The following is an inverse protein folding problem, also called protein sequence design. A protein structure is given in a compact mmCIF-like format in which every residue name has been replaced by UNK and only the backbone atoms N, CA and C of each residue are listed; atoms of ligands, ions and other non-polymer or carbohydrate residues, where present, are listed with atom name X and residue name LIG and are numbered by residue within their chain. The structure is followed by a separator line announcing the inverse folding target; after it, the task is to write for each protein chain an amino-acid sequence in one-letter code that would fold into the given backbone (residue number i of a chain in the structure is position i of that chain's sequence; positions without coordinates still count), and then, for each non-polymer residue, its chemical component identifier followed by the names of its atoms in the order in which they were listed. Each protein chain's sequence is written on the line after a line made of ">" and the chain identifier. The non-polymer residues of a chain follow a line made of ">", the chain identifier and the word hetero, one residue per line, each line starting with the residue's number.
data_IF_155337322593
#
_entry.id   IF_155337322593
#
_cell.length_a   1.000
_cell.length_b   1.000
_cell.length_c   1.000
_cell.angle_alpha   90.00
_cell.angle_beta   90.00
_cell.angle_gamma   90.00
#
_symmetry.space_group_name_H-M   'P 1'
#
loop_
_entity.id
_entity.type
_entity.pdbx_description
1 polymer ?
#
# COMPACT_ATOMS: atom_id res chain seq x y z
N UNK A 1 -35.85 -51.62 44.33
CA UNK A 1 -35.17 -49.52 44.14
C UNK A 1 -34.00 -49.69 43.46
N UNK A 2 -33.57 -48.95 42.75
CA UNK A 2 -32.44 -49.23 41.15
C UNK A 2 -31.03 -49.28 41.68
N UNK A 3 -30.48 -50.20 41.13
CA UNK A 3 -29.30 -49.93 40.94
C UNK A 3 -28.46 -48.62 40.72
N UNK A 4 -27.69 -47.19 41.40
CA UNK A 4 -26.94 -46.70 40.74
C UNK A 4 -25.67 -46.36 41.59
N UNK A 5 -24.55 -47.42 41.20
CA UNK A 5 -23.02 -47.13 41.43
C UNK A 5 -22.19 -47.70 40.29
N UNK A 6 -22.00 -47.14 39.22
CA UNK A 6 -21.44 -47.96 38.32
C UNK A 6 -20.13 -46.37 38.60
N UNK A 7 -18.43 -47.08 38.53
CA UNK A 7 -17.65 -46.42 38.26
C UNK A 7 -17.59 -45.77 36.97
N UNK A 8 -18.21 -44.06 36.69
CA UNK A 8 -17.95 -43.29 35.76
C UNK A 8 -16.70 -42.74 35.62
N UNK A 9 -15.54 -43.26 35.73
CA UNK A 9 -14.60 -42.39 35.21
C UNK A 9 -13.41 -43.34 34.80
N UNK A 10 -13.49 -43.64 33.02
CA UNK A 10 -12.63 -43.96 32.58
C UNK A 10 -11.06 -43.36 32.54
N UNK A 11 -10.07 -43.47 32.43
CA UNK A 11 -9.05 -42.66 32.87
C UNK A 11 -8.55 -41.65 31.17
N UNK A 12 -9.57 -42.33 29.89
CA UNK A 12 -9.02 -41.91 28.79
C UNK A 12 -10.33 -40.40 28.37
N UNK A 13 -11.35 -40.14 29.60
CA UNK A 13 -12.26 -39.33 29.46
C UNK A 13 -11.89 -37.98 29.53
N UNK A 14 -10.78 -37.65 30.09
CA UNK A 14 -10.14 -36.30 29.80
C UNK A 14 -9.67 -35.99 28.79
N UNK A 15 -8.93 -37.08 27.98
CA UNK A 15 -7.66 -37.05 26.75
C UNK A 15 -9.27 -37.00 25.81
N UNK A 16 -10.08 -37.50 25.16
CA UNK A 16 -11.38 -37.51 24.52
C UNK A 16 -11.85 -36.13 24.94
N UNK A 17 -12.38 -35.67 26.01
CA UNK A 17 -12.58 -33.73 26.39
C UNK A 17 -11.85 -33.03 25.53
N UNK A 18 -10.46 -33.63 25.87
CA UNK A 18 -9.76 -32.21 25.06
C UNK A 18 -10.07 -32.20 23.49
N UNK A 19 -9.48 -33.42 23.18
CA UNK A 19 -9.75 -33.65 21.41
C UNK A 19 -10.61 -33.11 21.33
N UNK A 20 -11.96 -33.40 21.23
CA UNK A 20 -13.40 -33.08 21.00
C UNK A 20 -13.20 -31.85 21.36
N UNK A 21 -13.04 -30.45 22.17
CA UNK A 21 -12.87 -29.15 22.71
C UNK A 21 -12.22 -28.92 21.47
N UNK A 22 -10.98 -29.57 20.80
CA UNK A 22 -9.72 -28.91 19.91
C UNK A 22 -10.75 -28.60 18.97
N UNK A 23 -11.81 -30.12 18.24
CA UNK A 23 -11.77 -30.38 16.95
C UNK A 23 -12.90 -29.01 16.81
N UNK A 24 -14.04 -29.15 17.90
CA UNK A 24 -15.00 -28.22 18.06
C UNK A 24 -14.36 -26.80 17.64
N UNK A 25 -13.44 -26.19 18.30
CA UNK A 25 -12.64 -25.08 18.32
C UNK A 25 -12.14 -24.55 16.75
N UNK A 26 -11.60 -25.69 15.79
CA UNK A 26 -11.24 -25.49 14.48
C UNK A 26 -12.21 -25.65 13.24
N UNK A 27 -13.32 -26.07 13.85
CA UNK A 27 -14.64 -26.40 12.98
C UNK A 27 -15.02 -24.52 13.42
N UNK A 28 -15.29 -24.20 14.17
CA UNK A 28 -15.69 -22.65 14.52
C UNK A 28 -14.96 -21.80 14.09
N UNK A 29 -13.30 -21.81 14.18
CA UNK A 29 -12.27 -20.61 13.48
C UNK A 29 -12.47 -21.25 12.25
N UNK A 30 -12.73 -22.26 11.43
CA UNK A 30 -13.20 -22.12 9.88
C UNK A 30 -14.48 -21.69 9.15
N UNK A 31 -14.96 -21.44 10.17
CA UNK A 31 -16.12 -20.73 10.19
C UNK A 31 -16.30 -19.37 10.32
N UNK A 32 -14.96 -18.59 10.95
CA UNK A 32 -14.93 -17.20 11.10
C UNK A 32 -13.99 -16.67 10.85
N UNK A 33 -12.91 -17.40 9.89
CA UNK A 33 -11.63 -16.85 8.67
C UNK A 33 -12.74 -16.90 7.54
N UNK A 34 -12.69 -15.92 7.00
CA UNK A 34 -13.24 -15.22 5.42
C UNK A 34 -11.92 -16.10 4.57
N UNK A 35 -12.27 -17.43 3.78
CA UNK A 35 -11.50 -17.73 2.63
C UNK A 35 -11.14 -16.08 1.82
N UNK A 36 -10.18 -15.89 2.22
CA UNK A 36 -9.23 -14.81 1.31
C UNK A 36 -9.71 -15.30 -0.28
N UNK A 37 -10.74 -14.08 -0.58
CA UNK A 37 -11.00 -14.47 -2.15
C UNK A 37 -9.57 -14.68 -3.08
N UNK A 38 -8.69 -15.88 -3.27
CA UNK A 38 -8.01 -16.20 -4.51
C UNK A 38 -9.24 -15.99 -5.70
N UNK A 39 -8.30 -14.44 -5.93
CA UNK A 39 -8.53 -13.28 -7.12
C UNK A 39 -8.37 -14.68 -8.21
N UNK A 40 -9.40 -15.43 -8.34
CA UNK A 40 -9.65 -16.40 -9.22
C UNK A 40 -8.66 -17.25 -10.21
N UNK A 41 -7.34 -17.03 -9.40
CA UNK A 41 -6.41 -17.75 -9.67
C UNK A 41 -6.39 -19.23 -9.99
N UNK A 42 -5.96 -19.68 -10.92
CA UNK A 42 -5.69 -20.91 -11.19
C UNK A 42 -4.41 -21.65 -10.54
N UNK A 43 -4.48 -23.04 -10.45
CA UNK A 43 -3.46 -23.47 -10.02
C UNK A 43 -2.42 -23.21 -11.03
N UNK A 44 -2.58 -23.46 -12.08
CA UNK A 44 -1.13 -23.01 -13.07
C UNK A 44 -0.86 -21.86 -13.02
N UNK A 45 -1.47 -20.95 -12.52
CA UNK A 45 -1.37 -19.29 -11.95
C UNK A 45 -0.06 -19.48 -11.06
N UNK A 46 -0.22 -19.59 -10.11
CA UNK A 46 0.00 -20.55 -8.76
C UNK A 46 1.33 -21.20 -9.31
N UNK A 47 1.24 -22.09 -10.01
CA UNK A 47 2.37 -22.42 -10.01
C UNK A 47 4.06 -21.91 -11.20
N UNK A 48 3.36 -20.66 -11.98
CA UNK A 48 3.73 -19.87 -12.91
C UNK A 48 4.35 -18.99 -11.77
N UNK A 49 3.43 -18.34 -10.67
CA UNK A 49 4.47 -17.72 -10.09
C UNK A 49 5.18 -18.26 -8.88
N UNK A 50 5.24 -19.44 -8.56
CA UNK A 50 6.26 -20.26 -7.37
C UNK A 50 7.45 -20.26 -8.64
N UNK A 51 7.53 -20.61 -9.91
CA UNK A 51 8.65 -20.32 -10.98
C UNK A 51 9.45 -19.49 -10.70
N UNK A 52 8.66 -18.40 -11.02
CA UNK A 52 9.49 -16.66 -11.18
C UNK A 52 9.85 -16.38 -10.00
N UNK A 53 8.90 -16.12 -8.80
CA UNK A 53 9.37 -16.20 -7.71
C UNK A 53 11.06 -16.88 -6.81
N UNK A 54 10.93 -18.06 -7.09
CA UNK A 54 11.94 -19.30 -7.51
C UNK A 54 13.41 -18.11 -7.80
N UNK A 55 13.09 -18.09 -9.14
CA UNK A 55 14.00 -17.24 -9.91
C UNK A 55 14.41 -16.12 -9.19
N UNK A 56 13.83 -14.93 -9.02
CA UNK A 56 13.87 -13.64 -9.04
C UNK A 56 14.12 -13.20 -7.38
N UNK A 57 13.10 -14.11 -6.50
CA UNK A 57 12.95 -13.58 -5.71
C UNK A 57 13.67 -14.43 -3.89
N UNK A 58 13.92 -15.53 -4.54
CA UNK A 58 14.23 -16.78 -3.65
C UNK A 58 15.01 -16.94 -2.91
N UNK A 59 16.57 -15.97 -3.27
CA UNK A 59 17.58 -15.37 -2.51
C UNK A 59 17.53 -14.98 -1.58
N UNK A 60 16.69 -13.46 -1.15
CA UNK A 60 16.35 -12.69 -0.46
C UNK A 60 15.23 -13.06 0.57
N UNK A 61 13.77 -13.49 0.26
CA UNK A 61 12.39 -14.16 0.39
C UNK A 61 12.47 -15.81 1.05
N UNK A 62 13.91 -16.18 0.88
CA UNK A 62 13.31 -17.67 0.79
C UNK A 62 13.06 -18.50 0.00
N UNK A 63 13.04 -19.67 -0.16
CA UNK A 63 12.94 -20.64 -1.19
C UNK A 63 11.03 -20.57 -1.26
N UNK A 64 10.53 -20.10 -0.30
CA UNK A 64 8.97 -20.63 0.36
C UNK A 64 8.65 -19.39 0.56
N UNK A 65 8.89 -18.40 0.75
CA UNK A 65 8.48 -17.22 1.30
C UNK A 65 9.11 -16.83 2.38
N UNK A 66 9.65 -17.82 3.25
CA UNK A 66 9.83 -17.24 4.81
C UNK A 66 10.63 -16.41 5.61
N UNK A 67 11.30 -15.89 4.13
CA UNK A 67 12.33 -15.09 4.84
C UNK A 67 13.37 -15.27 5.15
N UNK A 68 14.66 -14.76 5.10
CA UNK A 68 16.11 -15.02 4.93
C UNK A 68 16.73 -13.39 6.24
N UNK A 69 18.05 -13.76 6.32
CA UNK A 69 18.68 -12.14 7.27
C UNK A 69 18.71 -11.24 5.66
N UNK A 70 18.08 -11.52 4.66
CA UNK A 70 18.51 -10.32 4.05
C UNK A 70 17.20 -9.36 3.09
N UNK A 71 16.15 -10.71 3.38
CA UNK A 71 14.93 -9.90 3.09
C UNK A 71 13.95 -10.95 3.95
N UNK A 72 12.79 -9.50 3.96
CA UNK A 72 11.81 -10.46 4.98
C UNK A 72 10.71 -11.38 4.64
N UNK A 73 10.09 -11.94 5.53
CA UNK A 73 9.18 -13.32 5.17
C UNK A 73 8.23 -12.52 4.15
N UNK A 74 7.38 -13.07 3.35
CA UNK A 74 6.69 -12.76 2.23
C UNK A 74 5.38 -13.63 2.71
N UNK A 75 5.12 -14.12 4.20
CA UNK A 75 4.18 -14.97 4.36
C UNK A 75 3.06 -14.30 5.29
N UNK A 76 1.84 -13.80 4.85
CA UNK A 76 0.84 -13.62 5.02
C UNK A 76 1.15 -11.90 4.57
N UNK A 77 1.60 -11.38 3.93
CA UNK A 77 1.74 -10.11 2.95
C UNK A 77 0.35 -9.69 2.39
N UNK A 78 -0.04 -11.04 1.49
CA UNK A 78 -0.81 -10.60 0.59
C UNK A 78 -0.48 -10.40 -0.80
N UNK A 79 -1.59 -10.72 -1.81
CA UNK A 79 -1.47 -10.17 -3.27
C UNK A 79 -1.51 -8.98 -3.42
N UNK A 80 -1.91 -7.96 -2.85
CA UNK A 80 -1.91 -6.26 -2.82
C UNK A 80 0.18 -6.21 -2.63
N UNK A 81 0.27 -6.87 -2.23
CA UNK A 81 1.66 -6.25 -1.46
C UNK A 81 2.81 -6.36 -2.91
N UNK A 82 2.60 -7.98 -3.12
CA UNK A 82 3.20 -8.08 -4.62
C UNK A 82 2.63 -7.24 -5.86
N UNK A 83 1.36 -6.88 -5.88
CA UNK A 83 1.24 -6.47 -6.93
C UNK A 83 1.76 -4.57 -6.82
N UNK A 84 1.16 -4.01 -5.78
CA UNK A 84 1.84 -2.99 -5.14
C UNK A 84 3.60 -2.73 -5.41
N UNK A 85 4.21 -3.42 -4.89
CA UNK A 85 5.82 -3.36 -4.60
C UNK A 85 6.64 -3.87 -5.77
N UNK A 86 6.17 -4.60 -6.70
CA UNK A 86 6.65 -4.76 -8.31
C UNK A 86 5.94 -4.40 -9.45
N UNK A 87 4.73 -4.06 -9.31
CA UNK A 87 3.79 -3.64 -10.12
C UNK A 87 4.31 -1.93 -10.29
N UNK A 88 4.61 -1.07 -9.08
CA UNK A 88 5.12 -0.01 -9.08
C UNK A 88 7.00 -0.37 -9.43
N UNK A 89 7.72 -1.28 -9.55
CA UNK A 89 8.98 -1.34 -9.65
C UNK A 89 9.71 -1.06 -8.85
N UNK A 90 9.05 -0.97 -7.46
CA UNK A 90 10.33 -1.08 -6.34
C UNK A 90 10.97 -2.19 -5.91
N UNK A 91 9.32 -3.76 -6.10
CA UNK A 91 10.66 -4.84 -5.89
C UNK A 91 10.92 -5.57 -7.26
N UNK A 92 11.81 -6.44 -7.62
CA UNK A 92 12.87 -6.62 -7.26
C UNK A 92 13.52 -5.29 -6.60
N UNK A 93 14.65 -5.24 -5.62
CA UNK A 93 15.30 -4.18 -4.98
C UNK A 93 17.19 -4.89 -5.35
N UNK A 94 18.24 -3.82 -5.82
CA UNK A 94 19.20 -3.67 -6.37
C UNK A 94 20.35 -3.23 -5.49
N UNK A 95 20.10 -2.66 -4.36
CA UNK A 95 20.70 -2.23 -3.52
C UNK A 95 19.86 -1.96 -2.11
N UNK A 96 20.80 -2.07 -0.82
CA UNK A 96 20.31 -1.74 0.12
C UNK A 96 20.25 0.11 0.73
N UNK A 97 19.32 0.11 0.05
CA UNK A 97 18.81 1.69 0.33
C UNK A 97 18.61 1.76 1.40
N UNK A 98 18.10 2.90 1.94
CA UNK A 98 16.66 3.34 2.92
C UNK A 98 15.56 3.20 2.82
N UNK A 99 15.17 3.49 1.78
CA UNK A 99 13.94 3.33 0.89
C UNK A 99 13.88 2.26 -0.76
N UNK A 100 13.66 2.19 -0.97
CA UNK A 100 13.33 1.10 -2.07
C UNK A 100 12.62 2.49 -3.53
N UNK A 101 13.62 2.32 -3.84
CA UNK A 101 13.13 3.75 -5.18
C UNK A 101 12.00 2.92 -6.33
N UNK A 102 11.17 4.04 -6.68
CA UNK A 102 10.84 3.64 -7.83
C UNK A 102 11.69 3.14 -9.34
N UNK A 103 11.57 1.96 -9.71
CA UNK A 103 12.45 1.83 -10.67
C UNK A 103 11.36 1.84 -12.22
N UNK A 104 12.02 1.49 -13.58
CA UNK A 104 11.05 0.66 -14.35
C UNK A 104 10.67 -0.52 -14.12
N UNK A 105 9.62 -0.79 -14.31
CA UNK A 105 8.65 -2.48 -14.25
C UNK A 105 9.74 -3.01 -14.43
N UNK A 106 9.92 -4.44 -14.07
CA UNK A 106 10.98 -5.68 -14.53
C UNK A 106 9.78 -6.68 -15.19
N UNK A 107 8.56 -6.63 -14.91
CA UNK A 107 8.07 -8.12 -14.71
C UNK A 107 6.64 -7.21 -15.63
N UNK A 108 5.67 -7.98 -16.65
CA UNK A 108 4.58 -7.75 -17.33
C UNK A 108 3.23 -7.95 -16.24
N UNK A 109 2.10 -7.79 -16.28
CA UNK A 109 0.91 -7.49 -15.38
C UNK A 109 0.58 -8.97 -15.20
N UNK A 110 0.74 -9.51 -16.48
CA UNK A 110 0.91 -11.34 -16.48
C UNK A 110 1.58 -12.25 -15.29
N UNK A 111 3.04 -11.31 -15.73
CA UNK A 111 3.69 -11.98 -14.27
C UNK A 111 3.32 -11.59 -12.85
N UNK A 112 3.59 -10.50 -12.85
CA UNK A 112 3.33 -9.57 -11.60
C UNK A 112 1.64 -10.73 -10.80
N UNK A 113 0.58 -10.44 -11.28
CA UNK A 113 -0.82 -11.09 -11.11
C UNK A 113 -0.29 -12.74 -10.54
N UNK A 114 0.73 -13.30 -11.07
CA UNK A 114 0.69 -14.79 -11.18
C UNK A 114 2.11 -14.48 -9.06
N UNK A 115 2.63 -13.76 -9.49
CA UNK A 115 3.60 -13.92 -8.24
C UNK A 115 2.37 -13.82 -6.87
N UNK A 116 2.20 -12.63 -7.50
CA UNK A 116 0.69 -12.13 -6.07
C UNK A 116 -0.05 -13.47 -5.82
N UNK A 117 -0.21 -14.31 -6.54
CA UNK A 117 -1.04 -15.32 -6.37
C UNK A 117 -0.74 -16.24 -5.72
N UNK A 118 0.54 -16.60 -6.25
CA UNK A 118 1.70 -17.74 -5.65
C UNK A 118 1.76 -16.79 -3.80
N UNK A 119 1.99 -15.87 -3.88
CA UNK A 119 2.51 -15.27 -2.62
C UNK A 119 1.38 -14.84 -1.75
N UNK A 120 -0.10 -14.98 -2.21
CA UNK A 120 -1.12 -15.14 -1.33
C UNK A 120 -1.43 -17.03 -1.21
N UNK A 121 -0.56 -17.73 -1.96
CA UNK A 121 -1.42 -19.08 -1.47
C UNK A 121 -0.14 -19.35 -0.21
N UNK A 122 0.51 -18.82 0.28
CA UNK A 122 1.21 -18.99 1.23
C UNK A 122 0.61 -19.27 2.66
N UNK A 123 -0.09 -17.79 2.64
CA UNK A 123 -0.80 -17.21 4.03
C UNK A 123 -1.65 -16.51 3.69
N UNK A 124 -2.96 -16.16 4.61
CA UNK A 124 -3.66 -15.20 4.54
C UNK A 124 -3.22 -14.09 4.84
N UNK A 125 -3.54 -12.71 3.48
CA UNK A 125 -3.52 -11.66 3.38
C UNK A 125 -4.08 -10.95 2.77
N UNK A 126 -4.19 -9.14 2.60
CA UNK A 126 -4.99 -8.34 1.86
C UNK A 126 -4.87 -8.64 0.31
N UNK A 127 -6.07 -9.14 -0.38
CA UNK A 127 -6.31 -9.36 -1.62
C UNK A 127 -6.02 -8.06 -2.75
N UNK A 128 -5.71 -7.48 -3.78
CA UNK A 128 -6.00 -6.79 -4.92
C UNK A 128 -6.83 -6.46 -4.72
N UNK A 129 -7.27 -4.86 -4.86
CA UNK A 129 -8.63 -4.17 -4.63
C UNK A 129 -9.64 -4.76 -6.47
N UNK A 130 -10.87 -4.48 -6.07
CA UNK A 130 -11.70 -4.79 -7.12
C UNK A 130 -11.78 -3.24 -7.76
N UNK A 131 -12.05 -2.87 -9.22
CA UNK A 131 -12.10 -2.10 -10.03
C UNK A 131 -13.00 -1.35 -9.45
N UNK A 132 -14.34 -2.07 -8.74
CA UNK A 132 -15.18 -0.86 -8.32
C UNK A 132 -14.38 -0.22 -6.80
N UNK A 133 -13.78 -0.65 -6.32
CA UNK A 133 -13.11 0.06 -4.36
C UNK A 133 -12.27 0.84 -5.31
N UNK A 134 -11.63 1.20 -6.29
CA UNK A 134 -10.92 2.12 -7.01
C UNK A 134 -11.30 2.91 -7.73
N UNK A 135 -12.38 3.01 -8.28
CA UNK A 135 -12.86 3.54 -9.15
C UNK A 135 -12.79 5.34 -8.88
N UNK A 136 -12.46 6.47 -9.28
CA UNK A 136 -12.51 7.78 -8.16
C UNK A 136 -14.02 7.83 -8.62
N UNK A 137 -14.66 7.83 -9.76
CA UNK A 137 -16.43 8.55 -10.18
C UNK A 137 -17.07 7.86 -9.20
N UNK A 138 -16.56 6.71 -8.41
CA UNK A 138 -17.76 6.40 -7.44
C UNK A 138 -17.40 6.62 -6.00
N UNK A 139 -16.67 8.03 -6.14
CA UNK A 139 -16.03 8.21 -4.62
C UNK A 139 -16.37 9.38 -4.43
N UNK A 140 -16.41 10.28 -2.98
CA UNK A 140 -16.89 11.65 -2.75
C UNK A 140 -15.40 12.24 -2.38
N UNK A 141 -15.10 13.00 -3.13
CA UNK A 141 -13.88 13.76 -2.95
C UNK A 141 -13.65 14.87 -1.94
N UNK A 142 -15.16 15.43 -1.24
CA UNK A 142 -15.43 16.01 -0.28
C UNK A 142 -14.91 14.78 1.33
N UNK A 143 -15.38 13.97 0.79
CA UNK A 143 -14.81 13.27 2.64
C UNK A 143 -13.33 12.58 2.20
N UNK A 144 -12.53 12.15 0.99
CA UNK A 144 -12.09 11.85 0.58
C UNK A 144 -10.62 12.79 0.91
N UNK A 145 -10.85 14.40 1.04
CA UNK A 145 -9.84 15.55 1.31
C UNK A 145 -10.03 15.25 2.91
N UNK A 146 -10.92 15.36 3.71
CA UNK A 146 -11.33 15.37 5.18
C UNK A 146 -9.92 14.16 5.92
N UNK A 147 -10.92 12.74 5.02
CA UNK A 147 -9.57 11.48 5.22
C UNK A 147 -7.94 11.76 5.35
N UNK A 148 -8.00 12.35 3.63
CA UNK A 148 -6.72 12.63 3.24
C UNK A 148 -5.69 13.59 3.91
N UNK A 149 -6.11 14.60 4.69
CA UNK A 149 -5.80 15.63 5.29
C UNK A 149 -5.92 15.21 6.43
N UNK A 150 -6.22 14.62 7.37
CA UNK A 150 -6.19 13.90 8.86
C UNK A 150 -5.35 12.83 8.66
N UNK A 151 -5.38 12.12 7.78
CA UNK A 151 -4.35 10.84 7.81
C UNK A 151 -2.90 10.82 6.74
N UNK A 152 -2.73 11.62 5.79
CA UNK A 152 -1.86 11.33 4.73
C UNK A 152 -1.10 12.86 4.37
N UNK A 153 -1.64 13.85 4.92
CA UNK A 153 -1.22 15.24 4.26
C UNK A 153 -0.08 15.43 5.01
N UNK A 154 0.46 14.77 6.31
CA UNK A 154 1.35 14.94 7.24
C UNK A 154 2.88 14.62 6.55
N UNK A 155 2.64 13.62 5.34
CA UNK A 155 3.62 13.09 5.18
C UNK A 155 3.76 13.61 3.44
N UNK A 156 2.54 13.65 2.79
CA UNK A 156 2.13 13.88 0.95
C UNK A 156 2.00 14.40 1.08
N UNK A 157 2.26 16.11 1.94
CA UNK A 157 1.29 17.18 1.71
C UNK A 157 -0.03 17.26 1.31
N UNK A 158 -0.28 18.21 1.72
CA UNK A 158 -2.02 18.36 1.72
C UNK A 158 -2.76 18.22 -0.13
N UNK A 159 -2.02 18.33 -1.07
CA UNK A 159 -2.01 18.32 -2.67
C UNK A 159 -1.36 16.71 -2.86
N UNK A 160 -0.74 16.24 -2.28
CA UNK A 160 -0.50 14.62 -2.65
C UNK A 160 0.77 14.95 -3.71
N UNK A 161 1.65 16.06 -3.30
CA UNK A 161 2.65 16.45 -3.71
C UNK A 161 4.16 15.98 -3.14
N UNK A 162 3.66 14.85 -1.76
CA UNK A 162 5.38 14.48 -1.55
C UNK A 162 5.70 15.31 -0.16
N UNK A 163 6.50 14.77 0.32
CA UNK A 163 7.58 15.39 1.44
C UNK A 163 8.69 14.59 2.21
N UNK A 164 9.50 15.28 2.56
CA UNK A 164 10.80 14.57 2.89
C UNK A 164 10.41 13.88 4.42
N UNK A 165 11.11 12.57 4.83
CA UNK A 165 11.18 11.86 5.84
C UNK A 165 12.51 11.54 6.23
N UNK A 166 12.14 11.47 7.63
CA UNK A 166 13.51 10.76 8.47
C UNK A 166 14.23 10.27 7.89
N UNK A 167 15.73 10.03 8.08
CA UNK A 167 16.99 8.84 7.61
C UNK A 167 16.81 8.77 6.28
N UNK A 168 16.45 9.97 4.98
CA UNK A 168 16.65 10.07 3.94
C UNK A 168 16.07 9.55 3.25
N UNK A 169 14.57 8.58 4.49
CA UNK A 169 13.31 8.37 3.51
C UNK A 169 12.69 9.59 3.11
N UNK A 170 11.66 9.42 1.57
CA UNK A 170 10.64 10.77 0.90
C UNK A 170 9.86 9.66 1.14
N UNK A 171 8.48 10.70 1.46
CA UNK A 171 6.76 10.25 0.87
C UNK A 171 6.81 10.84 -0.60
N UNK A 172 6.83 10.07 -1.33
CA UNK A 172 6.48 10.12 -2.78
C UNK A 172 5.46 11.11 -3.45
N UNK A 173 4.90 11.63 -4.36
CA UNK A 173 4.18 12.10 -5.08
C UNK A 173 2.90 10.97 -5.25
N UNK A 174 1.19 11.85 -4.46
CA UNK A 174 0.59 10.00 -4.86
C UNK A 174 -0.20 10.30 -6.14
N UNK A 175 0.11 11.69 -6.42
CA UNK A 175 -0.52 11.70 -8.21
C UNK A 175 0.29 11.26 -9.42
N UNK A 176 1.49 10.41 -9.09
CA UNK A 176 2.18 9.68 -10.18
C UNK A 176 1.77 8.29 -9.98
N UNK A 177 0.68 7.61 -9.86
CA UNK A 177 0.52 6.12 -10.08
C UNK A 177 -1.24 6.09 -9.94
N UNK A 178 -1.82 4.83 -10.20
CA UNK A 178 -2.62 4.44 -10.70
C UNK A 178 -3.71 4.20 -9.45
N UNK A 179 -4.97 4.44 -9.19
CA UNK A 179 -5.80 4.35 -8.34
C UNK A 179 -5.82 2.80 -7.22
N UNK A 180 -5.19 1.94 -7.98
CA UNK A 180 -5.17 0.49 -7.30
C UNK A 180 -4.27 0.91 -6.39
N UNK A 181 -2.84 0.81 -7.18
CA UNK A 181 -1.83 1.15 -6.32
C UNK A 181 -1.75 2.42 -5.05
N UNK A 182 -2.88 3.09 -5.23
CA UNK A 182 -2.74 4.08 -4.10
C UNK A 182 -3.63 3.16 -3.16
N UNK A 183 -4.49 2.48 -3.73
CA UNK A 183 -5.52 1.28 -2.20
C UNK A 183 -4.66 0.54 -1.55
N UNK A 184 -3.94 -0.44 -2.50
CA UNK A 184 -3.10 -1.02 -1.97
C UNK A 184 -1.79 -0.26 -1.06
N UNK A 185 -1.05 0.54 -1.51
CA UNK A 185 -0.08 1.79 -1.02
C UNK A 185 -0.94 1.66 0.71
N UNK A 186 -2.40 1.78 0.89
CA UNK A 186 -2.77 2.41 2.21
C UNK A 186 -3.36 0.93 2.94
N UNK A 187 -3.47 0.26 2.19
CA UNK A 187 -3.90 -1.51 2.91
C UNK A 187 -2.64 -1.92 3.05
N UNK A 188 -1.82 -1.92 2.76
CA UNK A 188 -0.71 -2.55 2.89
C UNK A 188 1.01 -1.72 3.59
N UNK A 189 0.92 -0.46 3.76
CA UNK A 189 1.33 0.32 4.35
C UNK A 189 3.15 -0.03 4.09
N UNK A 190 3.30 0.43 2.70
CA UNK A 190 4.73 0.51 1.84
C UNK A 190 5.72 1.22 2.88
N UNK A 191 6.87 0.44 3.10
CA UNK A 191 8.13 1.08 3.73
C UNK A 191 8.26 1.51 5.52
N UNK A 192 7.94 2.93 4.84
CA UNK A 192 7.72 3.76 6.25
C UNK A 192 5.67 4.26 6.44
N UNK A 193 5.16 4.05 5.71
CA UNK A 193 4.01 4.46 5.19
C UNK A 193 3.20 3.22 6.68
N UNK A 194 2.39 4.15 7.59
CA UNK A 194 1.54 3.09 8.44
C UNK A 194 0.55 2.02 7.62
N UNK A 195 0.23 0.78 8.14
CA UNK A 195 -1.25 0.44 7.51
C UNK A 195 -2.16 1.01 7.75
N UNK A 196 -3.46 1.27 6.66
CA UNK A 196 -4.57 1.88 7.20
C UNK A 196 -5.53 0.48 6.97
N UNK A 197 -5.82 -0.27 7.57
CA UNK A 197 -6.93 -1.28 7.74
C UNK A 197 -8.41 -0.90 7.59
N UNK A 198 -9.01 -2.00 7.12
CA UNK A 198 -10.87 -1.40 6.81
C UNK A 198 -11.18 -0.75 8.19
N UNK A 199 -11.05 -1.34 9.37
CA UNK A 199 -11.13 -0.85 10.50
C UNK A 199 -10.71 0.84 10.91
N UNK A 200 -9.60 1.23 10.28
CA UNK A 200 -9.28 2.73 10.27
C UNK A 200 -9.77 3.59 9.26
N UNK A 201 -9.72 2.63 7.77
CA UNK A 201 -10.45 3.33 6.66
C UNK A 201 -11.05 2.74 5.73
N UNK A 202 -12.50 2.51 5.74
CA UNK A 202 -13.02 2.01 5.36
C UNK A 202 -12.71 1.95 3.79
N UNK A 203 -13.14 0.01 2.68
CA UNK A 203 -13.13 0.75 1.66
C UNK A 203 -14.02 1.49 0.79
N UNK A 204 -14.79 2.51 0.99
CA UNK A 204 -15.38 3.33 0.73
C UNK A 204 -14.71 4.89 1.00
N UNK A 205 -14.31 4.41 2.15
CA UNK A 205 -13.79 6.16 2.64
C UNK A 205 -11.58 5.83 1.87
N UNK A 206 -11.80 4.43 1.37
CA UNK A 206 -10.03 4.53 0.49
C UNK A 206 -10.36 5.40 -0.68
N UNK A 207 -11.43 4.47 -1.26
CA UNK A 207 -12.13 4.87 -2.35
C UNK A 207 -12.17 6.54 -2.57
N UNK A 208 -12.76 7.39 -1.32
CA UNK A 208 -13.04 8.78 -1.16
C UNK A 208 -11.65 9.48 -1.20
N UNK A 209 -10.92 8.99 -0.92
CA UNK A 209 -9.56 9.31 -1.30
C UNK A 209 -8.96 8.94 -2.27
N UNK A 210 -9.37 8.39 -3.30
CA UNK A 210 -8.86 7.82 -4.31
C UNK A 210 -9.14 9.16 -4.97
N UNK A 211 -10.68 9.24 -5.13
CA UNK A 211 -11.87 10.58 -5.74
C UNK A 211 -11.25 11.44 -5.51
N UNK A 212 -10.33 12.11 -4.60
CA UNK A 212 -9.85 13.37 -3.64
C UNK A 212 -8.81 13.53 -4.65
N UNK A 213 -7.72 12.34 -4.43
CA UNK A 213 -6.67 12.72 -5.41
C UNK A 213 -6.86 13.19 -7.13
N UNK A 214 -7.56 12.10 -7.47
CA UNK A 214 -7.91 12.40 -8.53
C UNK A 214 -8.45 13.69 -8.92
N UNK A 215 -9.23 14.13 -8.56
CA UNK A 215 -9.78 15.30 -8.35
C UNK A 215 -8.42 16.73 -8.39
N UNK A 216 -7.53 16.37 -7.62
CA UNK A 216 -6.40 17.47 -7.40
C UNK A 216 -5.98 17.30 -8.72
N UNK A 217 -5.30 15.89 -9.36
CA UNK A 217 -4.47 15.87 -10.64
C UNK A 217 -4.74 16.94 -11.90
N UNK A 218 -3.70 17.35 -12.23
CA UNK A 218 -3.32 18.80 -13.42
C UNK A 218 -4.74 19.91 -12.86
N UNK A 219 -4.89 20.04 -12.05
CA UNK A 219 -5.63 21.85 -11.44
C UNK A 219 -4.37 22.38 -11.02
N UNK A 220 -5.04 23.41 -11.49
CA UNK A 220 -4.07 24.85 -11.28
C UNK A 220 -5.01 26.06 -11.51
N UNK A 221 -5.49 26.19 -10.38
CA UNK A 221 -6.67 27.38 -10.68
C UNK A 221 -5.99 28.68 -10.33
N UNK A 222 -6.23 29.53 -11.32
CA UNK A 222 -5.56 31.21 -10.63
C UNK A 222 -4.16 31.26 -11.25
N UNK A 223 -3.50 30.19 -11.74
CA UNK A 223 -1.70 30.50 -12.16
C UNK A 223 -1.28 29.46 -12.65
N UNK A 224 0.24 29.63 -12.33
CA UNK A 224 1.39 28.45 -12.62
C UNK A 224 0.98 27.87 -10.76
N UNK A 225 1.25 25.95 -10.92
CA UNK A 225 1.49 24.90 -10.05
C UNK A 225 2.94 26.12 -8.76
N UNK A 226 3.80 26.27 -9.51
CA UNK A 226 5.18 26.48 -9.12
C UNK A 226 5.87 25.43 -7.86
N UNK A 227 5.40 24.34 -8.37
CA UNK A 227 5.20 23.09 -7.82
C UNK A 227 4.77 22.45 -6.89
N UNK A 228 3.40 23.17 -6.49
CA UNK A 228 2.31 22.87 -5.39
C UNK A 228 2.84 22.96 -3.77
N UNK A 229 3.76 23.43 -3.93
CA UNK A 229 4.84 23.14 -2.31
C UNK A 229 4.51 24.63 -1.01
N UNK A 230 3.45 25.33 -2.21
CA UNK A 230 3.13 26.44 -0.95
C UNK A 230 4.14 27.55 -0.90
N UNK A 231 3.90 28.26 0.40
CA UNK A 231 5.31 29.18 0.39
C UNK A 231 6.45 29.49 -0.08
N UNK A 232 7.15 28.14 0.03
CA UNK A 232 8.26 28.07 0.23
C UNK A 232 8.58 28.25 -1.61
N UNK A 233 8.14 27.39 -1.96
CA UNK A 233 8.27 27.73 -3.50
C UNK A 233 7.83 29.00 -4.35
N UNK A 234 6.55 29.46 -3.80
CA UNK A 234 5.90 30.87 -4.19
C UNK A 234 6.89 31.49 -3.67
N UNK A 235 7.78 31.92 -2.83
CA UNK A 235 8.70 33.47 -2.08
C UNK A 235 10.18 32.93 -2.98
N UNK A 236 10.51 31.49 -3.61
CA UNK A 236 11.30 31.83 -4.48
C UNK A 236 11.08 32.36 -5.43
N UNK A 237 10.29 32.29 -6.54
CA UNK A 237 9.93 32.70 -7.24
C UNK A 237 9.45 34.30 -7.64
N UNK A 238 8.87 34.34 -6.09
CA UNK A 238 8.79 36.34 -5.82
C UNK A 238 9.72 36.89 -5.85
N UNK A 239 11.19 36.23 -5.35
CA UNK A 239 12.11 36.94 -5.15
C UNK A 239 12.93 36.97 -6.24
N UNK A 240 13.10 35.51 -7.47
CA UNK A 240 14.19 36.01 -7.95
C UNK A 240 12.99 36.77 -9.39
N UNK A 241 11.80 36.45 -9.80
CA UNK A 241 11.22 36.97 -10.69
C UNK A 241 10.55 38.80 -10.10
N UNK A 242 10.10 38.44 -8.95
CA UNK A 242 9.57 39.78 -8.73
C UNK A 242 10.42 40.71 -7.91
N UNK A 243 11.16 40.38 -7.32
CA UNK A 243 11.50 41.15 -6.73
C UNK A 243 13.34 41.58 -8.03
N UNK A 244 13.84 40.89 -8.24
CA UNK A 244 14.43 40.73 -9.56
C UNK A 244 14.03 41.68 -10.79
N UNK A 245 13.07 41.48 -10.95
CA UNK A 245 12.42 42.67 -12.03
C UNK A 245 11.97 43.97 -11.43
N UNK A 246 11.82 44.75 -10.34
CA UNK A 246 11.25 45.37 -9.82
C UNK A 246 12.69 46.54 -9.56
N UNK A 247 14.31 45.30 -9.16
CA UNK A 247 15.64 45.82 -9.00
C UNK A 247 15.91 46.50 -10.55
N UNK A 248 15.80 45.71 -11.67
CA UNK A 248 15.91 45.47 -13.20
C UNK A 248 15.40 46.94 -13.47
N UNK A 249 13.91 47.12 -13.33
CA UNK A 249 13.51 48.21 -13.47
C UNK A 249 13.84 49.71 -12.91
N UNK A 250 13.94 49.73 -11.74
CA UNK A 250 14.47 50.56 -10.54
C UNK A 250 16.33 50.94 -10.96
N UNK A 251 16.87 50.07 -11.52
CA UNK A 251 18.17 50.76 -12.22
C UNK A 251 17.89 51.15 -13.46
N UNK A 252 17.42 50.76 -14.37
CA UNK A 252 16.55 51.08 -15.74
C UNK A 252 16.58 52.32 -16.05
N UNK A 253 15.14 52.66 -14.87
CA UNK A 253 14.96 54.23 -14.49
C UNK A 253 15.89 55.60 -14.05
N UNK A 254 16.81 55.03 -12.76
CA UNK A 254 17.86 55.05 -12.26
C UNK A 254 19.09 55.84 -13.48
N UNK A 255 19.38 54.83 -14.55
CA UNK A 255 19.93 55.17 -15.65
C UNK A 255 19.22 55.97 -16.56
N UNK A 256 18.62 56.31 -16.68
CA UNK A 256 17.92 57.17 -17.41
C UNK A 256 17.72 58.73 -17.37
N UNK A 257 17.58 58.89 -16.13
CA UNK A 257 16.76 59.94 -14.77
C UNK A 257 18.52 60.09 -14.84
N UNK A 258 19.36 60.03 -15.01
CA UNK A 258 21.23 60.09 -14.75
C UNK A 258 21.33 60.95 -16.43
#
# INVERSE_FOLDING_TARGET
>A
MNSLAHPRRSRHAPAVLVLLALFVTALIYSTVVPAGAQNGASDADIDAGQKLFAANCSYCHGTEGQGTDVGPSLIGVGAASVDFQVGTGRMPMVSNSPQAPVKPVQFNDEAISQMAAYVASLGPGPSIPSSEMVDPALGNAANGMELFRTNCAMCHNAVGAGGALSEGKIAPPVTATDPTHIYEAMLTGPQAMPVFNDASITPEGKRDIIAYIDAQNDVTPGGLSLGSLGPVSEAVWVWVVGIGSLIAIAVWVGARSS
#
